data_IF_385672064522
#
_entry.id   IF_385672064522
#
_cell.length_a   1.000
_cell.length_b   1.000
_cell.length_c   1.000
_cell.angle_alpha   90.00
_cell.angle_beta   90.00
_cell.angle_gamma   90.00
#
_symmetry.space_group_name_H-M   'P 1'
#
loop_
_entity.id
_entity.type
_entity.pdbx_description
1 polymer ?
#
# COMPACT_ATOMS: atom_id res chain seq x y z
N UNK A 1 -26.27 42.64 21.16
CA UNK A 1 -26.31 41.24 21.50
C UNK A 1 -26.09 40.84 22.87
N UNK A 2 -26.96 39.41 22.69
CA UNK A 2 -27.34 39.08 24.25
C UNK A 2 -25.40 37.86 24.05
N UNK A 3 -24.66 37.78 25.96
CA UNK A 3 -23.82 36.99 25.35
C UNK A 3 -23.40 35.70 24.65
N UNK A 4 -24.10 35.27 25.54
CA UNK A 4 -24.71 33.65 24.62
C UNK A 4 -24.97 33.72 23.09
N UNK A 5 -25.48 34.97 22.31
CA UNK A 5 -25.49 34.21 21.08
C UNK A 5 -23.96 35.12 20.06
N UNK A 6 -23.14 36.09 20.89
CA UNK A 6 -21.85 36.17 20.16
C UNK A 6 -20.90 34.85 20.69
N UNK A 7 -21.38 34.17 21.32
CA UNK A 7 -20.74 32.36 21.70
C UNK A 7 -20.97 31.83 20.63
N UNK A 8 -22.34 31.51 20.62
CA UNK A 8 -22.92 30.14 19.32
C UNK A 8 -22.12 31.23 17.89
N UNK A 9 -22.15 32.20 17.66
CA UNK A 9 -21.67 32.96 16.14
C UNK A 9 -20.18 32.66 16.23
N UNK A 10 -19.60 32.67 17.63
CA UNK A 10 -17.98 32.51 17.50
C UNK A 10 -17.54 30.97 17.32
N UNK A 11 -18.78 30.16 17.34
CA UNK A 11 -18.30 28.52 17.41
C UNK A 11 -19.03 28.25 15.95
N UNK A 12 -19.81 28.82 15.15
CA UNK A 12 -19.89 28.08 14.06
C UNK A 12 -18.86 27.81 13.16
N UNK A 13 -17.52 28.84 13.01
CA UNK A 13 -16.24 28.87 12.37
C UNK A 13 -15.65 27.18 12.49
N UNK A 14 -15.57 27.16 14.05
CA UNK A 14 -14.83 26.04 14.34
C UNK A 14 -15.95 25.06 14.44
N UNK A 15 -17.00 24.68 14.04
CA UNK A 15 -17.69 23.57 13.81
C UNK A 15 -17.75 23.02 12.84
N UNK A 16 -18.12 24.18 11.31
CA UNK A 16 -17.78 23.68 10.21
C UNK A 16 -16.16 23.08 10.00
N UNK A 17 -15.21 23.61 10.46
CA UNK A 17 -14.34 23.23 10.79
C UNK A 17 -14.11 22.09 10.80
N UNK A 18 -14.89 21.51 11.61
CA UNK A 18 -14.53 20.01 12.43
C UNK A 18 -15.33 18.76 11.77
N UNK A 19 -16.55 19.41 11.21
CA UNK A 19 -17.83 19.03 10.11
C UNK A 19 -17.19 18.76 8.79
N UNK A 20 -16.22 19.67 8.57
CA UNK A 20 -15.06 19.29 6.66
C UNK A 20 -14.22 18.58 7.68
N UNK A 21 -13.39 18.58 8.48
CA UNK A 21 -12.48 17.16 8.98
C UNK A 21 -13.36 16.01 8.70
N UNK A 22 -14.67 15.88 9.57
CA UNK A 22 -15.00 14.73 9.52
C UNK A 22 -16.04 13.87 8.24
N UNK A 23 -16.03 14.95 7.25
CA UNK A 23 -16.68 14.41 6.12
C UNK A 23 -15.17 13.94 5.25
N UNK A 24 -14.41 14.46 5.59
CA UNK A 24 -12.87 14.05 4.75
C UNK A 24 -12.64 12.43 5.17
N UNK A 25 -12.38 12.23 6.17
CA UNK A 25 -12.23 11.43 7.56
C UNK A 25 -13.42 10.25 6.46
N UNK A 26 -14.59 10.32 6.65
CA UNK A 26 -15.24 9.54 6.18
C UNK A 26 -15.83 9.19 4.59
N UNK A 27 -15.01 10.03 3.99
CA UNK A 27 -15.33 9.79 2.66
C UNK A 27 -14.13 8.84 2.04
N UNK A 28 -13.18 8.32 2.70
CA UNK A 28 -11.82 7.69 2.86
C UNK A 28 -12.68 6.19 2.91
N UNK A 29 -13.28 5.07 1.70
CA UNK A 29 -13.80 4.28 2.35
C UNK A 29 -12.82 2.74 2.75
N UNK A 30 -11.50 3.02 2.52
CA UNK A 30 -10.90 1.77 2.48
C UNK A 30 -9.29 1.97 2.10
N UNK A 31 -8.46 1.52 2.96
CA UNK A 31 -7.13 1.63 3.83
C UNK A 31 -6.10 2.47 2.45
N UNK A 32 -6.36 1.84 1.06
CA UNK A 32 -5.49 2.30 0.24
C UNK A 32 -5.54 3.93 -0.24
N UNK A 33 -7.31 4.21 0.31
CA UNK A 33 -7.37 5.70 -0.06
C UNK A 33 -6.88 6.58 1.50
N UNK A 34 -6.45 5.59 2.15
CA UNK A 34 -5.88 6.30 3.95
C UNK A 34 -4.71 6.65 3.44
N UNK A 35 -3.93 5.81 2.92
CA UNK A 35 -2.64 5.31 2.14
C UNK A 35 -1.98 6.62 1.57
N UNK A 36 -2.70 6.47 0.34
CA UNK A 36 -2.41 7.47 -0.46
C UNK A 36 -3.20 9.41 -0.15
N UNK A 37 -4.01 9.58 0.73
CA UNK A 37 -4.54 10.36 1.46
C UNK A 37 -3.31 11.14 2.29
N UNK A 38 -2.96 10.22 3.43
CA UNK A 38 -1.91 10.53 4.10
C UNK A 38 -0.33 11.02 3.64
N UNK A 39 -0.33 10.52 2.12
CA UNK A 39 0.66 11.21 1.25
C UNK A 39 0.69 12.84 0.81
N UNK A 40 -0.59 12.33 -0.34
CA UNK A 40 -1.06 13.23 -1.20
C UNK A 40 -2.30 14.39 -1.25
N UNK A 41 -2.79 14.03 0.65
CA UNK A 41 -3.58 14.53 1.07
C UNK A 41 -3.59 16.49 1.34
N UNK A 42 -4.39 17.10 2.09
CA UNK A 42 -3.83 18.89 2.07
C UNK A 42 -3.49 18.89 3.27
N UNK A 43 -3.30 19.85 4.16
CA UNK A 43 -3.56 20.50 5.42
C UNK A 43 -3.87 19.29 6.54
N UNK A 44 -5.20 18.88 6.14
CA UNK A 44 -5.79 18.33 6.98
C UNK A 44 -5.26 16.59 7.66
N UNK A 45 -3.72 16.16 6.35
CA UNK A 45 -3.13 14.77 6.67
C UNK A 45 -2.50 14.33 7.49
N UNK A 46 -1.54 15.90 8.00
CA UNK A 46 -1.01 15.72 9.25
C UNK A 46 -1.75 15.42 10.70
N UNK A 47 -3.24 15.73 11.01
CA UNK A 47 -4.25 15.67 11.51
C UNK A 47 -4.38 14.68 11.87
N UNK A 48 -5.05 13.92 10.69
CA UNK A 48 -5.80 12.40 10.29
C UNK A 48 -4.79 11.02 10.64
N UNK A 49 -3.39 11.58 9.45
CA UNK A 49 -2.68 9.80 9.70
C UNK A 49 -1.25 10.83 9.71
N UNK A 50 -0.47 9.41 10.10
CA UNK A 50 0.91 9.60 10.02
C UNK A 50 1.16 9.54 8.67
N UNK A 51 2.39 10.04 8.09
CA UNK A 51 2.79 9.98 6.93
C UNK A 51 2.90 8.03 5.96
N UNK A 52 2.70 8.19 4.95
CA UNK A 52 2.70 6.25 4.67
C UNK A 52 4.41 6.08 4.49
N UNK A 53 5.22 7.20 3.72
CA UNK A 53 6.70 6.95 4.05
C UNK A 53 7.35 6.82 5.50
N UNK A 54 6.68 7.26 6.42
CA UNK A 54 7.11 7.45 8.08
C UNK A 54 6.46 5.86 8.45
N UNK A 55 5.25 5.53 8.21
CA UNK A 55 4.49 4.20 8.79
C UNK A 55 5.68 3.17 7.94
N UNK A 56 6.03 2.87 6.74
CA UNK A 56 6.86 1.92 6.12
C UNK A 56 8.42 2.74 6.82
N UNK A 57 8.74 3.25 7.58
CA UNK A 57 10.33 2.98 8.41
C UNK A 57 10.70 3.95 7.12
N UNK A 58 10.72 4.84 6.47
CA UNK A 58 11.79 5.67 5.50
C UNK A 58 11.25 7.19 5.76
N UNK A 59 11.70 7.88 5.77
CA UNK A 59 12.03 9.15 6.64
C UNK A 59 12.68 10.23 5.22
N UNK A 60 12.25 9.83 4.07
CA UNK A 60 12.40 10.41 2.64
C UNK A 60 11.59 11.45 2.60
N UNK A 61 11.86 12.78 2.59
CA UNK A 61 11.51 14.01 2.22
C UNK A 61 10.87 13.81 0.49
N UNK A 62 9.19 13.79 0.21
CA UNK A 62 8.96 14.09 -0.77
C UNK A 62 9.30 15.44 -1.87
N UNK A 63 10.01 14.83 -2.49
CA UNK A 63 10.68 16.57 -3.67
C UNK A 63 9.10 16.41 -4.69
N UNK A 64 9.25 17.91 -4.51
CA UNK A 64 8.34 18.76 -5.19
C UNK A 64 8.31 18.91 -6.58
N UNK A 65 9.43 18.15 -7.04
CA UNK A 65 9.75 18.76 -8.57
C UNK A 65 9.36 17.09 -9.37
N UNK A 66 9.29 16.18 -8.57
CA UNK A 66 9.36 14.77 -9.67
C UNK A 66 7.64 14.15 -9.38
N UNK A 67 7.30 13.94 -10.88
CA UNK A 67 6.00 13.29 -10.68
C UNK A 67 5.63 12.01 -10.09
N UNK A 68 6.47 11.32 -9.67
CA UNK A 68 6.54 10.09 -9.32
C UNK A 68 7.62 9.90 -8.48
N UNK A 69 7.65 9.00 -7.28
CA UNK A 69 8.92 8.91 -6.57
C UNK A 69 8.57 7.24 -5.93
N UNK A 70 9.66 6.91 -5.57
CA UNK A 70 10.09 5.11 -5.26
C UNK A 70 10.94 5.43 -3.83
N UNK A 71 9.97 4.74 -2.71
CA UNK A 71 10.62 4.34 -1.40
C UNK A 71 10.65 2.92 -0.93
N UNK A 72 11.31 2.56 -0.75
CA UNK A 72 11.83 1.33 -0.12
C UNK A 72 11.34 1.67 1.11
N UNK A 73 10.62 0.12 1.75
CA UNK A 73 10.41 -0.30 2.93
C UNK A 73 11.33 0.17 3.82
N UNK A 74 11.81 -0.54 5.20
CA UNK A 74 12.92 -0.77 6.10
C UNK A 74 12.95 -2.14 6.34
N UNK A 75 14.39 -2.62 6.21
CA UNK A 75 14.75 -3.73 6.67
C UNK A 75 13.88 -4.57 8.18
N UNK A 76 13.13 -4.22 9.03
CA UNK A 76 12.80 -4.19 10.02
C UNK A 76 11.20 -4.80 9.90
N UNK A 77 10.71 -4.49 8.26
CA UNK A 77 9.37 -4.96 8.46
C UNK A 77 9.38 -5.84 7.50
N UNK A 78 10.03 -5.97 6.36
CA UNK A 78 10.44 -7.01 5.65
C UNK A 78 11.78 -8.04 6.07
N UNK A 79 11.86 -9.27 5.20
CA UNK A 79 13.40 -9.99 5.93
C UNK A 79 14.39 -9.77 4.94
N UNK A 80 15.50 -10.36 6.24
CA UNK A 80 16.81 -9.70 5.05
C UNK A 80 17.18 -10.52 3.43
N UNK A 81 16.62 -11.03 3.09
CA UNK A 81 16.70 -11.40 1.59
C UNK A 81 15.67 -10.61 0.89
N UNK A 82 15.01 -9.83 1.42
CA UNK A 82 13.53 -9.76 1.06
C UNK A 82 13.64 -7.80 0.70
N UNK A 83 13.22 -7.47 -0.57
CA UNK A 83 12.81 -6.00 -0.63
C UNK A 83 11.73 -5.85 -1.06
N UNK A 84 11.29 -4.75 -0.51
CA UNK A 84 9.70 -4.16 -0.78
C UNK A 84 9.97 -2.57 -0.89
N UNK A 85 9.28 -1.65 -1.92
CA UNK A 85 9.35 -0.57 -2.72
C UNK A 85 8.04 -0.11 -3.30
N UNK A 86 7.55 1.16 -2.85
CA UNK A 86 6.44 1.74 -3.21
C UNK A 86 6.49 2.63 -4.21
N UNK A 87 6.59 2.79 -5.33
CA UNK A 87 6.07 3.86 -6.60
C UNK A 87 4.80 4.80 -6.20
N UNK A 88 4.79 5.51 -6.09
CA UNK A 88 3.63 6.62 -5.62
C UNK A 88 3.67 7.93 -6.38
N UNK A 89 2.40 8.20 -6.64
CA UNK A 89 2.16 9.03 -8.06
C UNK A 89 2.15 10.01 -7.58
N UNK A 90 2.09 11.40 -7.73
CA UNK A 90 1.29 12.19 -7.18
C UNK A 90 -0.12 12.61 -7.68
N UNK A 91 -0.86 12.98 -6.71
CA UNK A 91 -2.44 13.54 -7.10
C UNK A 91 -3.30 12.46 -7.55
N UNK A 92 -2.58 10.72 -7.35
CA UNK A 92 -3.05 9.82 -7.45
C UNK A 92 -3.00 9.10 -6.63
N UNK A 93 -3.76 8.34 -6.49
CA UNK A 93 -3.84 6.95 -5.26
C UNK A 93 -3.14 5.70 -6.08
N UNK A 94 -3.51 5.97 -7.37
CA UNK A 94 -3.01 4.35 -8.50
C UNK A 94 -1.31 4.24 -8.34
N UNK A 95 -0.93 3.52 -6.86
CA UNK A 95 0.44 3.59 -6.75
C UNK A 95 1.19 2.17 -7.01
N UNK A 96 1.98 1.72 -7.14
CA UNK A 96 2.73 0.29 -8.06
C UNK A 96 3.50 -0.16 -6.76
N UNK A 97 3.76 -1.09 -5.90
CA UNK A 97 3.98 -1.93 -5.45
C UNK A 97 4.71 -3.51 -5.56
N UNK A 98 6.74 -2.59 -5.73
CA UNK A 98 7.60 -3.47 -6.43
C UNK A 98 8.09 -4.24 -5.40
N UNK A 99 8.23 -5.92 -5.08
CA UNK A 99 8.51 -6.65 -4.23
C UNK A 99 9.47 -7.65 -5.05
N UNK A 100 11.00 -8.32 -4.48
CA UNK A 100 11.94 -8.95 -5.03
C UNK A 100 12.05 -10.17 -3.49
N UNK A 101 12.48 -10.60 -3.75
CA UNK A 101 12.79 -11.79 -3.01
C UNK A 101 13.82 -12.70 -3.78
N UNK A 102 15.17 -13.13 -3.11
CA UNK A 102 16.43 -13.27 -3.55
C UNK A 102 16.29 -14.89 -3.26
N UNK A 103 16.26 -15.53 -3.74
CA UNK A 103 15.80 -17.06 -3.97
C UNK A 103 18.02 -17.51 -3.55
N UNK A 104 18.55 -17.42 -4.52
CA UNK A 104 20.12 -17.14 -4.48
C UNK A 104 20.48 -16.45 -5.41
N UNK A 105 22.04 -16.40 -5.15
CA UNK A 105 22.60 -15.08 -6.37
C UNK A 105 22.58 -15.17 -7.31
N UNK A 106 22.00 -14.55 -8.18
CA UNK A 106 21.18 -14.04 -9.39
C UNK A 106 19.90 -14.85 -9.60
N UNK A 107 19.14 -15.09 -8.87
CA UNK A 107 18.35 -15.52 -8.97
C UNK A 107 17.02 -14.62 -8.14
N UNK A 108 15.82 -13.95 -8.45
CA UNK A 108 15.09 -13.11 -8.15
C UNK A 108 12.94 -14.06 -8.13
N UNK A 109 13.16 -13.72 -7.16
CA UNK A 109 11.29 -13.73 -7.47
C UNK A 109 10.75 -12.43 -7.19
N UNK A 110 9.86 -11.93 -8.26
CA UNK A 110 9.28 -10.67 -8.26
C UNK A 110 7.67 -10.23 -8.12
N UNK A 111 7.10 -9.74 -7.75
CA UNK A 111 5.75 -9.69 -7.59
C UNK A 111 5.41 -7.89 -7.78
N UNK A 112 5.07 -7.81 -8.66
CA UNK A 112 3.95 -5.91 -8.42
C UNK A 112 2.59 -6.21 -8.06
N UNK A 113 2.28 -5.69 -7.35
CA UNK A 113 0.62 -4.72 -6.77
C UNK A 113 0.90 -3.47 -7.34
N UNK A 114 -0.50 -3.37 -8.02
CA UNK A 114 -1.09 -2.28 -8.33
C UNK A 114 -2.76 -1.47 -7.42
N UNK A 115 -2.28 -0.84 -7.11
CA UNK A 115 -3.79 -0.32 -6.72
C UNK A 115 -4.82 0.65 -8.22
N UNK A 116 -5.81 0.17 -8.67
CA UNK A 116 -7.22 1.07 -9.37
C UNK A 116 -8.14 1.91 -8.46
N UNK A 117 -7.82 3.29 -8.04
CA UNK A 117 -9.08 3.65 -7.14
C UNK A 117 -10.27 3.95 -7.73
N UNK A 118 -10.47 3.70 -8.98
CA UNK A 118 -11.76 3.58 -9.65
C UNK A 118 -12.51 2.55 -9.73
N UNK A 119 -11.91 1.03 -9.84
CA UNK A 119 -12.51 -0.15 -9.55
C UNK A 119 -12.09 -0.07 -7.67
N UNK A 120 -11.95 0.44 -6.48
CA UNK A 120 -11.53 -0.10 -5.35
C UNK A 120 -10.78 -1.72 -5.41
N UNK A 121 -9.80 -1.41 -6.54
CA UNK A 121 -9.16 -2.86 -6.60
C UNK A 121 -8.04 -3.15 -6.14
N UNK A 122 -6.96 -3.94 -5.27
CA UNK A 122 -6.03 -3.65 -5.02
C UNK A 122 -5.29 -4.96 -5.40
N UNK A 123 -4.47 -5.22 -6.71
CA UNK A 123 -4.59 -6.34 -7.82
C UNK A 123 -2.74 -6.82 -7.43
N UNK A 124 -2.59 -8.11 -7.43
CA UNK A 124 -1.23 -8.47 -8.30
C UNK A 124 -1.23 -8.56 -9.60
N UNK A 125 -0.47 -7.66 -10.42
CA UNK A 125 -0.38 -7.50 -11.58
C UNK A 125 0.26 -8.37 -12.43
N UNK A 126 1.78 -8.62 -11.75
CA UNK A 126 2.56 -9.45 -12.38
C UNK A 126 3.72 -10.39 -11.26
N UNK A 127 3.48 -11.37 -11.59
CA UNK A 127 4.61 -12.32 -10.79
C UNK A 127 5.84 -13.24 -11.76
N UNK A 128 6.78 -13.04 -11.29
CA UNK A 128 7.85 -13.10 -12.24
C UNK A 128 9.14 -13.85 -11.66
N UNK A 129 10.12 -14.63 -12.26
CA UNK A 129 11.15 -15.49 -11.64
C UNK A 129 12.29 -14.77 -12.77
N UNK A 130 13.29 -14.11 -11.96
CA UNK A 130 14.48 -13.31 -13.35
C UNK A 130 15.40 -14.58 -12.86
N UNK A 131 16.49 -14.87 -13.76
CA UNK A 131 17.57 -16.02 -13.78
C UNK A 131 18.31 -15.51 -14.53
N UNK A 132 19.69 -15.23 -14.52
CA UNK A 132 20.49 -15.10 -15.32
C UNK A 132 20.25 -14.30 -16.78
N UNK A 133 19.54 -13.20 -16.71
CA UNK A 133 19.50 -12.09 -17.16
C UNK A 133 17.99 -12.91 -18.27
N UNK A 134 17.22 -13.66 -17.20
CA UNK A 134 15.85 -14.71 -18.36
C UNK A 134 14.95 -14.44 -17.36
N UNK A 135 13.62 -13.96 -17.79
CA UNK A 135 12.23 -13.93 -17.02
C UNK A 135 11.27 -15.33 -17.29
N UNK A 136 10.97 -15.59 -16.35
CA UNK A 136 10.00 -16.44 -16.32
C UNK A 136 8.63 -16.30 -15.90
N UNK A 137 7.74 -16.73 -16.46
CA UNK A 137 6.06 -16.52 -15.98
C UNK A 137 5.99 -17.60 -16.00
N UNK A 138 4.47 -17.48 -15.98
CA UNK A 138 3.05 -18.42 -15.94
C UNK A 138 4.29 -19.69 -15.81
N UNK A 139 3.68 -20.92 -16.23
CA UNK A 139 4.00 -22.13 -16.09
C UNK A 139 5.52 -22.17 -15.66
N UNK A 140 6.23 -21.77 -16.47
CA UNK A 140 7.67 -21.43 -16.48
C UNK A 140 8.47 -21.36 -15.13
N UNK A 141 7.86 -20.50 -14.61
CA UNK A 141 8.34 -19.93 -13.80
C UNK A 141 8.26 -20.86 -12.61
N UNK A 142 6.96 -21.90 -12.25
CA UNK A 142 6.54 -22.55 -11.29
C UNK A 142 7.54 -23.41 -11.58
N UNK A 143 7.91 -24.02 -12.54
CA UNK A 143 8.73 -25.13 -12.35
C UNK A 143 10.05 -24.97 -12.65
N UNK A 144 11.10 -23.68 -12.55
CA UNK A 144 11.71 -23.29 -11.96
C UNK A 144 11.82 -23.02 -11.02
N UNK A 145 10.60 -22.45 -9.98
CA UNK A 145 10.49 -22.32 -8.78
C UNK A 145 10.35 -23.79 -8.00
N UNK A 146 9.72 -24.83 -8.68
CA UNK A 146 10.03 -25.78 -7.71
C UNK A 146 11.46 -26.53 -7.94
N UNK A 147 12.52 -25.98 -8.51
CA UNK A 147 13.92 -26.57 -8.07
C UNK A 147 14.62 -26.00 -6.91
N UNK A 148 13.49 -25.03 -6.26
CA UNK A 148 14.18 -24.02 -4.60
C UNK A 148 12.73 -25.07 -3.84
N UNK A 149 12.48 -25.99 -4.22
CA UNK A 149 11.05 -26.87 -3.27
C UNK A 149 10.56 -26.22 -3.43
N UNK A 150 9.95 -25.18 -3.85
CA UNK A 150 8.98 -23.64 -3.56
C UNK A 150 7.88 -24.04 -4.58
N UNK A 151 6.92 -24.79 -4.27
CA UNK A 151 5.84 -24.96 -4.59
C UNK A 151 4.35 -23.54 -5.09
N UNK A 152 3.61 -23.92 -5.95
CA UNK A 152 2.62 -22.89 -6.27
C UNK A 152 1.61 -22.50 -4.33
N UNK A 153 1.55 -23.27 -3.90
CA UNK A 153 1.26 -23.63 -2.37
C UNK A 153 1.77 -22.25 -2.02
N UNK A 154 3.42 -22.67 -1.65
CA UNK A 154 4.15 -21.68 -1.08
C UNK A 154 4.38 -20.04 -1.96
N UNK A 155 4.23 -20.18 -2.99
CA UNK A 155 4.39 -19.02 -3.71
C UNK A 155 2.88 -18.37 -3.43
N UNK A 156 1.65 -18.89 -3.25
CA UNK A 156 0.08 -17.80 -2.80
C UNK A 156 0.83 -17.17 -1.33
N UNK A 157 1.39 -18.33 -0.62
CA UNK A 157 1.61 -18.05 0.99
C UNK A 157 2.80 -16.87 1.08
N UNK A 158 3.33 -16.31 -0.25
CA UNK A 158 4.46 -15.45 -0.21
C UNK A 158 3.62 -14.23 -0.96
N UNK A 159 2.93 -14.81 -1.78
CA UNK A 159 1.94 -13.59 -2.23
C UNK A 159 1.20 -12.58 -1.15
N UNK A 160 0.50 -13.41 -0.88
CA UNK A 160 -0.31 -12.87 0.65
C UNK A 160 0.62 -12.54 1.77
N UNK A 161 1.38 -12.87 2.05
CA UNK A 161 2.49 -11.86 2.60
C UNK A 161 2.92 -10.63 2.53
N UNK A 162 3.45 -10.93 1.23
CA UNK A 162 3.31 -9.19 0.75
C UNK A 162 2.69 -8.46 0.95
N UNK A 163 0.77 -8.72 0.00
CA UNK A 163 0.01 -7.92 0.46
C UNK A 163 -0.43 -7.55 1.88
N UNK A 164 -0.99 -8.77 2.41
CA UNK A 164 -1.87 -8.56 3.54
C UNK A 164 -1.14 -8.40 4.75
N UNK A 165 0.38 -8.59 4.88
CA UNK A 165 1.33 -8.31 5.77
C UNK A 165 2.06 -7.40 6.05
N UNK A 166 2.77 -7.06 4.77
CA UNK A 166 3.83 -6.07 4.48
C UNK A 166 2.95 -4.97 4.25
N UNK A 167 2.20 -4.94 3.18
CA UNK A 167 1.71 -3.70 2.57
C UNK A 167 0.69 -3.51 3.26
N UNK A 168 -0.51 -3.96 3.82
CA UNK A 168 -1.76 -3.78 4.48
C UNK A 168 -1.64 -3.60 5.73
N UNK A 169 -0.81 -5.04 6.17
CA UNK A 169 0.03 -5.07 7.59
C UNK A 169 0.19 -4.11 8.71
N UNK A 170 1.52 -3.52 7.67
CA UNK A 170 2.19 -2.29 8.13
C UNK A 170 1.42 -0.83 8.36
N UNK A 171 0.54 -0.77 7.82
CA UNK A 171 -0.81 0.07 7.13
C UNK A 171 -1.49 0.07 8.49
N UNK A 172 -1.97 -1.10 9.06
CA UNK A 172 -2.89 -1.09 10.07
C UNK A 172 -2.20 -0.97 11.34
N UNK A 173 -1.04 -1.38 11.75
CA UNK A 173 -0.27 -1.00 12.88
C UNK A 173 0.60 -0.02 12.78
N UNK A 174 0.85 1.09 11.72
CA UNK A 174 1.58 2.04 12.32
C UNK A 174 0.65 3.62 11.82
N UNK A 175 -0.61 3.40 10.73
CA UNK A 175 -0.79 4.48 9.69
C UNK A 175 -1.97 4.64 10.76
N UNK A 176 -3.05 3.58 10.59
CA UNK A 176 -4.43 3.53 10.98
C UNK A 176 -5.33 2.41 11.05
N UNK A 177 -6.12 2.21 12.19
CA UNK A 177 -6.63 1.21 12.84
C UNK A 177 -8.21 1.19 12.34
N UNK A 178 -8.63 1.68 11.35
CA UNK A 178 -10.14 2.31 11.13
C UNK A 178 -10.03 0.51 9.82
N UNK A 179 -9.27 0.15 9.32
CA UNK A 179 -9.62 -0.73 8.79
C UNK A 179 -8.99 -1.92 9.17
N UNK A 180 -8.57 -3.07 8.26
CA UNK A 180 -8.36 -4.85 8.78
C UNK A 180 -8.43 -5.47 7.74
N UNK A 181 -7.23 -6.37 7.44
CA UNK A 181 -7.94 -7.29 6.57
C UNK A 181 -9.19 -8.31 6.69
N UNK A 182 -9.82 -8.22 7.74
CA UNK A 182 -11.01 -8.60 8.08
C UNK A 182 -12.76 -7.39 7.90
N UNK A 183 -12.05 -6.01 7.14
CA UNK A 183 -12.72 -5.18 7.08
C UNK A 183 -12.27 -4.18 5.96
N UNK A 184 -11.49 -4.34 5.18
CA UNK A 184 -11.09 -3.77 3.75
C UNK A 184 -11.94 -2.14 3.29
N UNK A 185 -13.39 -2.28 4.24
CA UNK A 185 -14.54 -0.97 3.21
C UNK A 185 -14.91 -1.64 2.06
N UNK A 186 -15.03 -0.80 0.78
CA UNK A 186 -15.23 -1.17 -0.36
C UNK A 186 -14.51 -1.95 -1.44
N UNK A 187 -12.91 -1.67 -0.54
CA UNK A 187 -11.75 -2.18 -1.37
C UNK A 187 -11.82 -3.92 -1.64
N UNK A 188 -11.06 -4.85 -2.77
CA UNK A 188 -11.41 -6.01 -3.20
C UNK A 188 -9.53 -6.56 -3.21
N UNK A 189 -9.23 -7.45 -2.77
CA UNK A 189 -7.64 -8.04 -2.95
C UNK A 189 -8.21 -9.48 -4.20
N UNK A 190 -7.06 -8.99 -5.41
CA UNK A 190 -7.07 -9.86 -6.63
C UNK A 190 -5.73 -10.10 -6.60
N UNK A 191 -5.29 -11.58 -6.46
CA UNK A 191 -3.94 -12.32 -7.17
C UNK A 191 -3.96 -12.82 -8.39
N UNK A 192 -2.59 -12.88 -9.11
CA UNK A 192 -2.67 -13.32 -9.96
C UNK A 192 -3.09 -14.75 -9.79
N UNK A 193 -3.64 -14.70 -11.95
CA UNK A 193 -3.92 -16.05 -11.36
C UNK A 193 -3.53 -17.38 -11.40
N UNK A 194 -2.18 -17.18 -11.95
CA UNK A 194 -0.97 -18.58 -11.86
C UNK A 194 -1.24 -18.91 -10.71
N UNK A 195 -1.42 -18.04 -9.05
CA UNK A 195 -1.23 -18.30 -7.91
C UNK A 195 -3.04 -18.76 -7.50
N UNK A 196 -3.40 -17.94 -7.95
CA UNK A 196 -5.10 -18.61 -7.98
C UNK A 196 -5.39 -20.19 -8.31
N UNK A 197 -4.44 -20.58 -9.55
CA UNK A 197 -4.69 -21.56 -9.99
C UNK A 197 -5.52 -22.21 -11.09
N UNK A 198 -5.91 -20.96 -11.56
CA UNK A 198 -7.48 -20.90 -12.99
C UNK A 198 -6.31 -21.05 -14.04
#
# INVERSE_FOLDING_TARGET
MKKRLKITLCLIPILLFALYWFEIYLSLKNPMEEIAYSENGGLMRYVMFKPYTETIGNDGIWKENEDFQTYPYSKGIVDANEELSVMMFRGTPNWTYMYDLQLEKGVTLGFIFKYNSSKKLFFQKEVYLSKEDTTYEGQQLLEQLATYGKDRTWLKNQSKKVAEQYILGTWFKNGSSRYSLKNLGDMKIEYNKLIEGQ
#
